data_IF_864261109231
#
_entry.id   IF_864261109231
#
_cell.length_a   1.000
_cell.length_b   1.000
_cell.length_c   1.000
_cell.angle_alpha   90.00
_cell.angle_beta   90.00
_cell.angle_gamma   90.00
#
_symmetry.space_group_name_H-M   'P 1'
#
loop_
_entity.id
_entity.type
_entity.pdbx_description
1 polymer ?
#
# COMPACT_ATOMS: atom_id res chain seq x y z
N UNK A 1 21.34 2.62 -34.17
CA UNK A 1 22.53 2.04 -33.40
C UNK A 1 21.77 3.31 -31.76
N UNK A 2 21.35 4.43 -31.83
CA UNK A 2 20.75 5.40 -30.85
C UNK A 2 19.27 4.56 -29.80
N UNK A 3 18.73 3.85 -30.69
CA UNK A 3 17.41 3.15 -30.09
C UNK A 3 17.59 1.83 -29.29
N UNK A 4 18.98 1.39 -29.61
CA UNK A 4 18.93 0.01 -29.13
C UNK A 4 19.77 0.19 -27.37
N UNK A 5 20.55 1.53 -26.95
CA UNK A 5 21.27 1.75 -26.01
C UNK A 5 20.03 2.39 -24.98
N UNK A 6 18.76 3.09 -25.02
CA UNK A 6 17.85 3.33 -24.75
C UNK A 6 17.22 2.07 -23.82
N UNK A 7 16.62 0.80 -25.14
CA UNK A 7 16.28 -0.71 -24.32
C UNK A 7 17.37 -1.36 -23.68
N UNK A 8 18.55 -1.23 -24.07
CA UNK A 8 19.47 -1.93 -22.97
C UNK A 8 19.54 -1.64 -21.81
N UNK A 9 18.66 0.25 -21.32
CA UNK A 9 18.92 0.64 -20.35
C UNK A 9 17.74 0.32 -19.52
N UNK A 10 16.62 0.56 -20.43
CA UNK A 10 15.44 0.61 -20.16
C UNK A 10 14.95 -0.71 -19.66
N UNK A 11 15.23 -2.10 -20.41
CA UNK A 11 14.99 -3.45 -19.36
C UNK A 11 15.54 -3.31 -17.60
N UNK A 12 16.96 -3.40 -17.38
CA UNK A 12 17.43 -3.67 -16.17
C UNK A 12 16.96 -2.76 -15.26
N UNK A 13 16.42 -1.22 -15.67
CA UNK A 13 16.20 -0.43 -14.90
C UNK A 13 14.76 -0.55 -14.69
N UNK A 14 13.64 -0.98 -14.86
CA UNK A 14 12.78 -1.46 -15.44
C UNK A 14 12.46 -2.85 -13.90
N UNK A 15 13.47 -3.58 -14.23
CA UNK A 15 13.24 -4.33 -13.26
C UNK A 15 13.75 -4.53 -12.02
N UNK A 16 14.77 -3.10 -12.09
CA UNK A 16 14.82 -2.39 -10.40
C UNK A 16 13.70 -1.96 -9.75
N UNK A 17 13.27 -1.50 -10.89
CA UNK A 17 12.24 -0.54 -10.18
C UNK A 17 10.50 -1.67 -10.29
N UNK A 18 10.44 -2.39 -10.96
CA UNK A 18 9.85 -3.56 -10.21
C UNK A 18 9.96 -4.22 -8.80
N UNK A 19 11.18 -4.82 -8.48
CA UNK A 19 12.05 -5.02 -7.48
C UNK A 19 11.77 -4.28 -6.63
N UNK A 20 12.00 -3.04 -6.69
CA UNK A 20 11.48 -2.36 -5.38
C UNK A 20 10.40 -2.32 -5.26
N UNK A 21 9.28 -1.85 -6.00
CA UNK A 21 7.61 -1.74 -6.00
C UNK A 21 7.78 -3.34 -4.82
N UNK A 22 7.66 -4.44 -5.32
CA UNK A 22 7.46 -5.45 -4.87
C UNK A 22 7.80 -5.52 -3.04
N UNK A 23 9.22 -5.03 -2.74
CA UNK A 23 9.51 -5.06 -1.71
C UNK A 23 8.85 -3.68 -0.78
N UNK A 24 8.96 -2.83 -1.50
CA UNK A 24 7.76 -1.68 -0.54
C UNK A 24 6.65 -2.48 -0.76
N UNK A 25 5.78 -2.91 -1.13
CA UNK A 25 4.40 -3.48 -1.17
C UNK A 25 4.73 -5.06 0.45
N UNK A 26 5.92 -5.70 0.20
CA UNK A 26 5.99 -6.63 1.19
C UNK A 26 6.27 -5.69 2.49
N UNK A 27 6.56 -4.89 2.60
CA UNK A 27 6.93 -4.05 3.67
C UNK A 27 5.94 -3.42 4.34
N UNK A 28 5.16 -2.96 3.21
CA UNK A 28 3.27 -2.38 3.78
C UNK A 28 2.78 -3.82 4.57
N UNK A 29 2.78 -4.63 3.71
CA UNK A 29 2.05 -5.79 4.28
C UNK A 29 2.43 -6.32 5.42
N UNK A 30 3.81 -6.64 5.85
CA UNK A 30 4.47 -7.35 7.68
C UNK A 30 4.10 -6.15 8.11
N UNK A 31 4.31 -4.95 7.82
CA UNK A 31 4.34 -3.76 9.12
C UNK A 31 2.64 -3.85 9.38
N UNK A 32 1.67 -3.89 8.61
CA UNK A 32 -0.02 -3.84 8.76
C UNK A 32 -0.25 -4.88 9.67
N UNK A 33 0.93 -6.43 9.31
CA UNK A 33 0.35 -7.42 10.14
C UNK A 33 0.58 -7.53 11.72
N UNK A 34 1.93 -6.76 11.71
CA UNK A 34 2.29 -6.68 12.93
C UNK A 34 1.63 -5.43 13.66
N UNK A 35 1.19 -4.74 13.06
CA UNK A 35 -0.34 -3.51 13.33
C UNK A 35 -0.92 -4.63 13.78
N UNK A 36 -1.70 -5.72 13.26
CA UNK A 36 -3.04 -6.41 13.61
C UNK A 36 -2.63 -7.35 14.92
N UNK A 37 -1.68 -7.33 14.78
CA UNK A 37 -1.01 -8.30 16.30
C UNK A 37 -0.96 -7.59 17.40
N UNK A 38 -0.59 -6.08 17.25
CA UNK A 38 -0.36 -5.88 18.66
C UNK A 38 -1.76 -4.95 18.81
N UNK A 39 -2.79 -5.10 17.71
CA UNK A 39 -3.93 -4.11 18.33
C UNK A 39 -4.94 -5.37 18.79
N UNK A 40 -4.42 -6.87 18.35
CA UNK A 40 -5.22 -7.92 18.87
C UNK A 40 -5.01 -8.61 20.24
N UNK A 41 -6.27 -8.55 20.87
CA UNK A 41 -5.99 -9.35 22.59
C UNK A 41 -5.72 -10.58 22.57
N UNK A 42 -4.35 -10.57 23.30
CA UNK A 42 -3.75 -12.09 23.03
C UNK A 42 -4.49 -13.17 23.74
N UNK A 43 -5.81 -13.15 24.08
CA UNK A 43 -6.66 -13.93 24.16
C UNK A 43 -7.83 -14.48 23.66
N UNK A 44 -8.08 -13.43 22.15
CA UNK A 44 -8.90 -14.11 21.05
C UNK A 44 -8.23 -13.49 19.71
N UNK A 45 -6.77 -13.25 19.75
CA UNK A 45 -6.21 -12.83 18.85
C UNK A 45 -6.28 -13.24 16.96
N UNK A 46 -6.21 -14.81 17.29
CA UNK A 46 -6.71 -15.79 16.36
C UNK A 46 -7.83 -15.28 15.21
N UNK A 47 -9.04 -14.55 15.88
CA UNK A 47 -10.46 -14.28 15.68
C UNK A 47 -10.36 -12.78 15.00
N UNK A 48 -9.47 -12.00 15.56
CA UNK A 48 -9.53 -10.49 15.15
C UNK A 48 -8.47 -10.57 14.09
N UNK A 49 -7.45 -11.14 14.36
CA UNK A 49 -6.79 -10.91 13.34
C UNK A 49 -7.17 -11.63 11.93
N UNK A 50 -8.23 -12.56 11.68
CA UNK A 50 -8.78 -13.59 10.81
C UNK A 50 -9.46 -12.28 10.12
N UNK A 51 -10.51 -11.60 11.03
CA UNK A 51 -11.46 -10.70 10.42
C UNK A 51 -10.69 -9.74 9.78
N UNK A 52 -9.62 -8.93 10.74
CA UNK A 52 -8.88 -8.07 10.26
C UNK A 52 -7.80 -8.13 8.67
N UNK A 53 -7.36 -9.20 8.51
CA UNK A 53 -7.51 -10.01 7.13
C UNK A 53 -8.27 -10.13 6.29
N UNK A 54 -9.49 -10.06 6.34
CA UNK A 54 -10.56 -10.52 5.18
C UNK A 54 -11.22 -8.93 5.54
N UNK A 55 -11.27 -7.90 6.28
CA UNK A 55 -11.35 -6.60 5.89
C UNK A 55 -10.61 -5.93 4.94
N UNK A 56 -9.51 -6.24 5.36
CA UNK A 56 -7.93 -5.94 4.22
C UNK A 56 -7.70 -6.25 2.96
N UNK A 57 -8.16 -7.98 2.88
CA UNK A 57 -8.66 -8.25 1.50
C UNK A 57 -9.78 -7.91 0.90
N UNK A 58 -11.16 -7.58 1.68
CA UNK A 58 -12.08 -6.84 0.93
C UNK A 58 -11.56 -5.52 0.20
N UNK A 59 -10.96 -4.71 1.71
CA UNK A 59 -10.47 -3.27 0.92
C UNK A 59 -9.50 -3.44 -0.54
N UNK A 60 -8.64 -4.32 -0.24
CA UNK A 60 -7.88 -4.42 -1.60
C UNK A 60 -8.44 -4.79 -2.91
N UNK A 61 -9.55 -5.58 -2.82
CA UNK A 61 -10.50 -5.66 -3.97
C UNK A 61 -11.31 -4.32 -4.77
N UNK A 62 -11.92 -3.76 -3.31
CA UNK A 62 -13.35 -2.86 -3.59
C UNK A 62 -11.96 -1.68 -4.12
N UNK A 63 -10.71 -1.78 -3.18
CA UNK A 63 -10.05 -0.22 -4.38
C UNK A 63 -9.73 -0.48 -5.67
N UNK A 64 -9.08 -1.78 -6.12
CA UNK A 64 -8.80 -1.88 -7.15
C UNK A 64 -10.52 -1.56 -8.25
N UNK A 65 -11.39 -1.97 -7.70
CA UNK A 65 -12.75 -1.90 -8.69
C UNK A 65 -12.72 -0.50 -8.50
N UNK A 66 -12.85 0.40 -7.69
CA UNK A 66 -13.11 1.57 -7.54
C UNK A 66 -11.96 2.42 -8.08
N UNK A 67 -10.71 2.37 -8.29
CA UNK A 67 -10.01 3.05 -9.11
C UNK A 67 -10.60 2.14 -10.94
N UNK A 68 -10.49 1.07 -11.14
CA UNK A 68 -11.67 1.15 -12.61
C UNK A 68 -12.39 1.73 -12.56
N UNK A 69 -13.62 1.70 -12.05
CA UNK A 69 -14.59 2.70 -12.48
C UNK A 69 -14.47 4.36 -12.28
N UNK A 70 -13.50 5.01 -11.38
CA UNK A 70 -12.99 6.22 -11.84
C UNK A 70 -12.06 6.47 -13.13
N UNK A 71 -11.52 5.18 -13.23
CA UNK A 71 -10.64 5.46 -14.78
C UNK A 71 -11.26 5.64 -16.07
N UNK A 72 -12.61 4.50 -16.33
CA UNK A 72 -12.96 4.53 -17.19
C UNK A 72 -14.68 5.85 -16.90
N UNK A 73 -14.39 6.97 -16.25
CA UNK A 73 -15.14 7.98 -16.23
C UNK A 73 -14.21 9.31 -16.69
N UNK A 74 -13.22 9.17 -17.19
CA UNK A 74 -11.89 10.06 -16.62
C UNK A 74 -11.30 10.10 -18.46
N UNK A 75 -10.64 11.30 -18.61
CA UNK A 75 -10.65 11.34 -20.20
C UNK A 75 -9.23 11.20 -19.96
N UNK A 76 -8.90 10.12 -21.33
CA UNK A 76 -7.61 9.82 -21.34
C UNK A 76 -6.13 10.57 -21.10
N UNK A 77 -6.24 11.54 -21.88
CA UNK A 77 -4.92 12.71 -21.93
C UNK A 77 -4.57 13.13 -20.69
N UNK A 78 -5.45 12.92 -19.65
CA UNK A 78 -5.07 13.65 -17.88
C UNK A 78 -4.68 12.38 -17.08
N UNK A 79 -5.64 11.38 -17.01
CA UNK A 79 -5.85 10.00 -16.54
C UNK A 79 -4.53 9.81 -15.65
N UNK A 80 -3.26 9.88 -16.38
CA UNK A 80 -2.02 9.32 -15.89
C UNK A 80 -1.41 10.46 -14.70
N UNK A 81 -1.46 11.49 -15.46
CA UNK A 81 -1.75 13.15 -14.08
C UNK A 81 -2.33 13.18 -13.38
N UNK A 82 -3.24 12.62 -13.40
CA UNK A 82 -4.02 12.89 -11.80
C UNK A 82 -4.11 11.69 -10.93
N UNK A 83 -4.14 10.71 -11.45
CA UNK A 83 -3.96 9.04 -10.98
C UNK A 83 -2.17 9.32 -10.09
N UNK A 84 -1.61 9.77 -10.73
CA UNK A 84 -0.14 9.62 -9.84
C UNK A 84 -0.10 10.57 -8.95
N UNK A 85 -0.61 11.99 -9.19
CA UNK A 85 -1.30 13.47 -8.16
C UNK A 85 -2.08 12.19 -7.08
N UNK A 86 -3.05 11.88 -7.37
CA UNK A 86 -3.99 11.40 -5.96
C UNK A 86 -3.09 10.15 -5.99
N UNK A 87 -2.42 9.34 -5.97
CA UNK A 87 -1.51 8.40 -5.39
C UNK A 87 -0.47 9.11 -4.41
N UNK A 88 -0.01 10.09 -4.85
CA UNK A 88 1.47 10.78 -4.53
C UNK A 88 0.23 11.35 -3.23
N UNK A 89 -0.69 12.03 -2.94
CA UNK A 89 -1.84 12.60 -2.06
C UNK A 89 -2.56 11.52 -1.19
N UNK A 90 -3.04 10.66 -1.72
CA UNK A 90 -3.01 9.15 -0.40
C UNK A 90 -2.09 8.74 -0.06
N UNK A 91 -0.72 8.86 -0.39
CA UNK A 91 0.34 8.14 0.48
C UNK A 91 0.91 8.98 1.00
N UNK A 92 0.82 10.45 0.78
CA UNK A 92 1.40 11.59 2.59
C UNK A 92 0.02 11.55 3.44
N UNK A 93 -0.97 11.44 3.11
CA UNK A 93 -2.06 11.25 4.02
C UNK A 93 -1.86 9.99 4.54
N UNK A 94 -1.75 9.12 3.85
CA UNK A 94 -1.54 7.62 4.91
C UNK A 94 -0.52 7.85 5.97
N UNK A 95 0.65 8.44 5.38
CA UNK A 95 1.85 8.13 6.11
C UNK A 95 1.76 9.04 7.19
N UNK A 96 1.26 10.38 7.08
CA UNK A 96 0.90 10.88 8.52
C UNK A 96 -0.26 10.53 9.69
N UNK A 97 -1.80 9.84 8.50
CA UNK A 97 -2.35 9.22 9.47
C UNK A 97 -1.51 7.87 10.52
N UNK A 98 -0.66 6.99 9.31
CA UNK A 98 0.04 6.01 10.17
C UNK A 98 0.78 6.27 11.17
N UNK A 99 1.65 7.50 10.90
CA UNK A 99 2.54 8.13 11.88
C UNK A 99 2.01 8.37 12.94
N UNK A 100 0.50 8.84 12.74
CA UNK A 100 0.10 9.47 14.23
C UNK A 100 -0.47 8.09 15.40
N UNK A 101 -0.73 6.87 14.55
CA UNK A 101 -1.41 5.94 15.19
C UNK A 101 -0.12 5.06 15.29
N UNK A 102 0.96 4.87 15.34
CA UNK A 102 1.88 4.92 16.03
C UNK A 102 2.44 4.88 17.07
N UNK A 103 2.44 6.16 17.23
CA UNK A 103 2.97 7.35 18.17
C UNK A 103 1.71 6.85 19.53
N UNK A 104 0.47 6.86 19.09
CA UNK A 104 -0.78 6.44 19.87
C UNK A 104 -0.11 4.94 20.33
N UNK A 105 -0.52 4.11 19.93
CA UNK A 105 0.13 2.87 20.19
C UNK A 105 1.23 2.99 21.24
N UNK A 106 2.28 3.33 20.91
CA UNK A 106 3.48 3.44 21.49
C UNK A 106 3.51 4.13 22.79
N UNK A 107 2.42 4.70 22.77
CA UNK A 107 2.09 5.41 24.08
C UNK A 107 1.10 4.64 25.39
N UNK A 108 0.65 3.34 24.61
CA UNK A 108 0.30 2.40 25.54
C UNK A 108 1.20 1.38 26.21
N UNK A 109 1.03 1.35 27.80
CA UNK A 109 1.55 0.39 28.59
C UNK A 109 1.40 -1.33 27.69
N UNK A 110 2.31 -2.00 27.17
CA UNK A 110 2.01 -3.13 26.67
C UNK A 110 2.18 -3.90 27.87
N UNK A 111 0.56 -4.33 27.83
CA UNK A 111 0.06 -5.13 28.73
C UNK A 111 1.14 -6.67 28.89
N UNK A 112 1.36 -6.98 29.72
CA UNK A 112 2.18 -8.22 29.63
C UNK A 112 1.38 -9.54 29.72
#
# INVERSE_FOLDING_TARGET
MSQILHTSYFYPVLIVLLCLNEALVYLMTVSCIGFYARISEPRIAGTYMTLLGTISNLGHSLSSTLVLYIANWLPKPYAYSIEVGTCILLGFIWIGLTWRIIRRLDALPVEE
#
